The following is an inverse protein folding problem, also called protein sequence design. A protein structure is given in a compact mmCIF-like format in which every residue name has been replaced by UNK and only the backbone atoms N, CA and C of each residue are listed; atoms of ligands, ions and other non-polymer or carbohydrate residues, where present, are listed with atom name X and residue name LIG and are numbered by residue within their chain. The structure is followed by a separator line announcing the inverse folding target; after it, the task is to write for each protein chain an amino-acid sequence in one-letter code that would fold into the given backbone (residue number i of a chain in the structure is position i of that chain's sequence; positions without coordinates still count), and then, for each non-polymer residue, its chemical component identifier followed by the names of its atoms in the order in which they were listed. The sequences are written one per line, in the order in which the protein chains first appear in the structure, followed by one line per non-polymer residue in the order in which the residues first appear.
data_IF_277547024646
#
_entry.id   IF_277547024646
#
_cell.length_a   1.000
_cell.length_b   1.000
_cell.length_c   1.000
_cell.angle_alpha   90.00
_cell.angle_beta   90.00
_cell.angle_gamma   90.00
#
_symmetry.space_group_name_H-M   'P 1'
#
loop_
_entity.id
_entity.type
_entity.pdbx_description
1 polymer ?
#
# COMPACT_ATOMS: atom_id res chain seq x y z
N UNK A 1 -12.46 -19.27 2.40
CA UNK A 1 -12.54 -18.00 2.26
C UNK A 1 -11.90 -16.46 1.77
N UNK A 2 -12.51 -15.99 1.42
CA UNK A 2 -11.49 -15.18 -0.01
C UNK A 2 -11.69 -13.52 0.91
N UNK A 3 -10.93 -13.20 2.02
CA UNK A 3 -10.90 -11.69 2.77
C UNK A 3 -11.21 -10.53 1.97
N UNK A 4 -10.38 -10.67 0.62
CA UNK A 4 -10.54 -9.75 -0.58
C UNK A 4 -11.72 -9.24 -0.84
N UNK A 5 -12.51 -9.90 -0.85
CA UNK A 5 -14.36 -9.81 -1.05
C UNK A 5 -14.78 -8.63 0.22
N UNK A 6 -14.42 -8.70 0.84
CA UNK A 6 -14.54 -7.74 2.17
C UNK A 6 -13.61 -6.62 2.71
N UNK A 7 -12.89 -6.58 1.61
CA UNK A 7 -11.30 -5.56 2.39
C UNK A 7 -11.89 -4.32 1.88
N UNK A 8 -11.93 -3.20 2.92
CA UNK A 8 -11.89 -2.16 2.46
C UNK A 8 -10.78 -1.40 2.00
N UNK A 9 -11.12 -0.59 0.82
CA UNK A 9 -9.78 0.61 0.52
C UNK A 9 -9.43 1.77 1.52
N UNK A 10 -8.58 1.69 1.64
CA UNK A 10 -7.38 2.35 3.09
C UNK A 10 -7.09 3.52 1.97
N UNK A 11 -6.74 5.06 2.43
CA UNK A 11 -6.27 6.05 2.17
C UNK A 11 -4.61 5.79 2.37
N UNK A 12 -3.74 6.64 2.24
CA UNK A 12 -2.49 6.47 2.09
C UNK A 12 -2.11 6.90 3.21
N UNK A 13 -2.63 7.48 4.33
CA UNK A 13 -2.48 7.66 5.74
C UNK A 13 -2.44 6.17 6.36
N UNK A 14 -3.74 5.88 5.60
CA UNK A 14 -3.66 4.31 6.39
C UNK A 14 -2.53 3.60 6.03
N UNK A 15 -2.21 3.74 4.84
CA UNK A 15 -1.42 2.46 4.56
C UNK A 15 -0.22 2.83 5.23
N UNK A 16 0.03 4.14 5.21
CA UNK A 16 1.44 4.40 6.03
C UNK A 16 1.12 3.81 7.10
N UNK A 17 0.02 3.87 8.62
CA UNK A 17 -0.12 3.70 9.55
C UNK A 17 -0.18 2.21 9.32
N UNK A 18 -0.57 1.43 8.45
CA UNK A 18 -0.92 0.14 8.65
C UNK A 18 0.97 -0.74 8.70
N UNK A 19 1.66 -0.40 7.65
CA UNK A 19 2.97 -0.42 7.97
C UNK A 19 3.82 0.12 8.31
N UNK A 20 3.42 0.91 9.37
CA UNK A 20 4.54 1.24 10.29
C UNK A 20 5.72 2.66 9.63
N UNK A 21 5.07 3.23 8.50
CA UNK A 21 6.12 4.08 7.66
C UNK A 21 5.32 5.96 7.51
N UNK A 22 6.47 6.43 6.96
CA UNK A 22 6.10 7.78 6.90
C UNK A 22 5.05 7.84 5.71
N UNK A 23 4.10 8.81 5.33
CA UNK A 23 3.70 8.83 4.41
C UNK A 23 4.08 9.36 2.86
N UNK A 24 5.82 9.90 3.07
CA UNK A 24 6.47 10.51 2.34
C UNK A 24 7.12 9.21 1.76
N UNK A 25 6.95 8.06 3.03
CA UNK A 25 7.94 6.75 1.99
C UNK A 25 6.89 6.30 1.32
N UNK A 26 5.56 6.00 1.75
CA UNK A 26 4.57 5.35 0.50
C UNK A 26 4.50 6.40 -0.82
N UNK A 27 4.58 7.59 -0.82
CA UNK A 27 4.49 8.42 -1.74
C UNK A 27 5.88 7.89 -2.57
N UNK A 28 6.92 7.71 -2.10
CA UNK A 28 8.17 7.46 -2.92
C UNK A 28 8.15 6.47 -3.03
N UNK A 29 7.62 5.46 -2.44
CA UNK A 29 7.49 3.98 -3.24
C UNK A 29 6.75 3.46 -4.40
N UNK A 30 5.57 5.10 -4.39
CA UNK A 30 4.62 4.46 -5.29
C UNK A 30 5.33 4.73 -6.84
N UNK A 31 6.29 6.20 -6.47
CA UNK A 31 7.17 6.84 -7.89
C UNK A 31 8.37 5.70 -8.12
N UNK A 32 8.67 4.90 -7.19
CA UNK A 32 10.01 4.23 -7.62
C UNK A 32 9.91 2.76 -7.42
N UNK A 33 8.72 2.07 -6.89
CA UNK A 33 8.55 0.82 -6.60
C UNK A 33 7.22 0.27 -7.71
N UNK A 34 6.77 -0.89 -7.58
CA UNK A 34 5.70 -1.15 -8.20
C UNK A 34 4.58 -1.68 -6.63
N UNK A 35 4.75 -0.77 -5.79
CA UNK A 35 4.06 -0.68 -4.33
C UNK A 35 2.23 -0.97 -5.11
N UNK A 36 1.73 -1.91 -4.46
CA UNK A 36 0.27 -1.75 -5.34
C UNK A 36 -0.87 -0.50 -4.51
N UNK A 37 -0.43 0.19 -5.76
CA UNK A 37 -1.56 1.59 -4.87
C UNK A 37 -2.26 2.12 -6.11
N UNK A 38 -3.78 2.11 -5.88
CA UNK A 38 -4.57 2.66 -7.03
C UNK A 38 -5.20 3.63 -6.88
N UNK A 39 -5.53 4.31 -8.26
CA UNK A 39 -6.25 5.61 -7.93
C UNK A 39 -7.32 5.31 -8.12
N UNK A 40 -8.39 5.98 -7.29
CA UNK A 40 -9.60 6.44 -7.62
C UNK A 40 -9.73 7.97 -7.24
N UNK A 41 -10.02 8.31 -8.01
CA UNK A 41 -10.15 9.74 -8.38
C UNK A 41 -8.73 10.63 -8.46
N UNK A 42 -8.58 11.56 -7.37
CA UNK A 42 -7.32 12.15 -7.28
C UNK A 42 -6.79 11.11 -5.88
N UNK A 43 -7.35 10.00 -5.47
CA UNK A 43 -6.80 9.82 -3.98
C UNK A 43 -6.01 8.36 -4.37
N UNK A 44 -4.86 8.24 -3.94
CA UNK A 44 -4.42 6.98 -3.74
C UNK A 44 -4.95 6.31 -2.79
N UNK A 45 -5.37 4.87 -3.38
CA UNK A 45 -6.04 3.72 -2.61
C UNK A 45 -5.30 2.80 -2.41
N UNK A 46 -5.31 1.83 -1.22
CA UNK A 46 -4.56 0.37 -1.06
C UNK A 46 -5.37 0.10 -0.66
N UNK A 47 -4.78 -1.41 -0.69
CA UNK A 47 -5.56 -2.57 0.32
C UNK A 47 -4.65 -3.17 1.31
N UNK A 48 -4.58 -3.70 2.59
CA UNK A 48 -4.20 -4.06 3.05
C UNK A 48 -3.15 -5.63 3.04
N UNK A 49 -4.27 -6.41 2.24
CA UNK A 49 -4.35 -7.68 2.19
C UNK A 49 -2.64 -7.71 1.01
N UNK A 50 -3.41 -6.64 0.07
CA UNK A 50 -2.13 -6.27 -0.95
C UNK A 50 -0.46 -5.57 -0.45
N UNK A 51 -1.03 -5.01 0.16
CA UNK A 51 0.18 -4.39 0.62
C UNK A 51 1.16 -5.31 1.63
N UNK A 52 0.50 -6.55 2.81
CA UNK A 52 1.53 -7.24 3.22
C UNK A 52 2.06 -8.10 2.24
N UNK A 53 1.24 -8.78 1.12
CA UNK A 53 1.78 -9.31 0.24
C UNK A 53 3.21 -8.46 -0.40
N UNK A 54 3.38 -7.62 -0.69
CA UNK A 54 4.30 -6.97 -1.09
C UNK A 54 5.20 -6.54 -0.45
N UNK A 55 5.24 -6.62 0.78
CA UNK A 55 6.44 -6.51 1.86
C UNK A 55 6.75 -7.72 1.91
N UNK A 56 6.13 -8.83 1.60
CA UNK A 56 6.45 -9.94 2.14
C UNK A 56 7.44 -10.55 0.81
N UNK A 57 6.95 -10.20 -0.38
CA UNK A 57 8.14 -10.65 -1.24
C UNK A 57 9.39 -9.77 -0.88
N UNK A 58 9.66 -8.90 -0.32
CA UNK A 58 10.83 -8.20 0.03
C UNK A 58 10.89 -6.87 -0.67
N UNK A 59 10.17 -6.93 -1.55
CA UNK A 59 10.30 -5.42 -2.68
C UNK A 59 10.56 -3.96 -2.17
N UNK A 60 9.75 -3.87 -0.53
CA UNK A 60 10.18 -2.64 0.11
C UNK A 60 11.70 -2.76 0.91
N UNK A 61 12.30 -3.42 0.73
CA UNK A 61 13.55 -3.66 1.19
C UNK A 61 14.77 -2.78 0.22
N UNK A 62 14.10 -1.49 -0.34
CA UNK A 62 14.87 -1.22 -1.40
C UNK A 62 15.85 -0.09 -0.92
N UNK A 63 16.90 0.08 -1.15
CA UNK A 63 17.46 0.70 -1.00
C UNK A 63 18.42 1.79 -1.29
#
# INVERSE_FOLDING_TARGET
MNDNYNESWISLADAAEHLDVTKDSIRNWIKKTDIPAHKIGKLWKFKKSELDEWVKSGKSALD
#
